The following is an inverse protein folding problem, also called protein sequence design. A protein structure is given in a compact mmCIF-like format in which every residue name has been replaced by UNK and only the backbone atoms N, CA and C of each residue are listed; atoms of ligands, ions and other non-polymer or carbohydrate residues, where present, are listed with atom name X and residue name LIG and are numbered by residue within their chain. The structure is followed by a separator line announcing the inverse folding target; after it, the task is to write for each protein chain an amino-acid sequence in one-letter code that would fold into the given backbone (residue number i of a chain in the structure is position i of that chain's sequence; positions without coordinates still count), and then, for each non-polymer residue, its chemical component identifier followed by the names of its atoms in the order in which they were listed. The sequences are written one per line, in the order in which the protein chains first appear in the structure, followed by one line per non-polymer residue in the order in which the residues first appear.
data_IF_349135063001
#
_entry.id   IF_349135063001
#
_cell.length_a   1.000
_cell.length_b   1.000
_cell.length_c   1.000
_cell.angle_alpha   90.00
_cell.angle_beta   90.00
_cell.angle_gamma   90.00
#
_symmetry.space_group_name_H-M   'P 1'
#
loop_
_entity.id
_entity.type
_entity.pdbx_description
1 polymer ?
#
# COMPACT_ATOMS: atom_id res chain seq x y z
N UNK A 1 21.77 -6.99 22.68
CA UNK A 1 20.79 -6.29 23.78
C UNK A 1 19.78 -7.90 24.32
N UNK A 2 18.98 -8.63 23.39
CA UNK A 2 18.34 -9.66 23.62
C UNK A 2 18.10 -10.90 24.05
N UNK A 3 19.83 -11.27 24.05
CA UNK A 3 20.23 -12.39 24.63
C UNK A 3 20.46 -11.85 26.33
N UNK A 4 20.84 -11.27 26.55
CA UNK A 4 21.05 -11.25 28.33
C UNK A 4 20.27 -11.63 29.29
N UNK A 5 18.84 -10.65 28.80
CA UNK A 5 17.39 -10.48 29.40
C UNK A 5 16.67 -11.78 29.78
N UNK A 6 16.78 -13.06 29.00
CA UNK A 6 16.01 -14.37 28.30
C UNK A 6 17.51 -15.66 28.79
N UNK A 7 18.17 -15.43 28.63
CA UNK A 7 19.52 -16.55 28.87
C UNK A 7 20.40 -16.24 29.95
N UNK A 8 20.54 -15.20 30.69
CA UNK A 8 21.22 -14.96 31.93
C UNK A 8 20.50 -15.86 33.42
N UNK A 9 18.91 -15.81 33.41
CA UNK A 9 18.20 -16.34 34.14
C UNK A 9 16.82 -16.65 33.74
N UNK A 10 17.10 -17.96 33.77
CA UNK A 10 15.42 -18.72 33.00
C UNK A 10 14.60 -18.39 33.41
N UNK A 11 14.36 -18.34 35.07
CA UNK A 11 13.08 -18.08 35.95
C UNK A 11 12.54 -16.36 35.33
N UNK A 12 13.33 -15.84 35.14
CA UNK A 12 13.02 -14.52 35.24
C UNK A 12 12.01 -14.26 33.73
N UNK A 13 12.99 -14.79 32.78
CA UNK A 13 12.60 -15.51 31.38
C UNK A 13 11.60 -15.76 31.09
N UNK A 14 11.21 -17.06 32.15
CA UNK A 14 9.61 -16.94 31.86
C UNK A 14 8.56 -15.98 32.42
N UNK A 15 9.26 -15.85 33.35
CA UNK A 15 8.14 -14.57 33.75
C UNK A 15 7.94 -13.53 33.24
N UNK A 16 8.62 -12.98 32.45
CA UNK A 16 8.65 -12.00 31.32
C UNK A 16 7.72 -12.41 29.99
N UNK A 17 8.22 -13.93 29.78
CA UNK A 17 7.01 -14.42 28.53
C UNK A 17 5.75 -13.97 29.04
N UNK A 18 5.14 -15.25 30.31
CA UNK A 18 4.20 -15.08 30.62
C UNK A 18 3.67 -13.79 30.79
N UNK A 19 4.34 -12.60 31.65
CA UNK A 19 3.46 -11.37 31.97
C UNK A 19 3.13 -10.53 30.80
N UNK A 20 4.30 -10.63 30.20
CA UNK A 20 4.24 -9.98 28.53
C UNK A 20 2.72 -10.50 27.69
N UNK A 21 2.63 -11.58 27.68
CA UNK A 21 1.48 -12.55 26.78
C UNK A 21 0.41 -12.15 27.48
N UNK A 22 0.44 -12.12 29.16
CA UNK A 22 -0.50 -11.71 29.57
C UNK A 22 -1.20 -10.11 29.44
N UNK A 23 -0.34 -9.24 29.36
CA UNK A 23 -0.73 -7.71 28.98
C UNK A 23 -1.53 -7.98 27.54
N UNK A 24 -0.20 -8.22 26.57
CA UNK A 24 -0.67 -8.24 25.44
C UNK A 24 -0.07 -9.07 24.49
N UNK A 25 -0.18 -9.96 24.11
CA UNK A 25 0.68 -11.34 22.83
C UNK A 25 1.46 -10.36 21.77
N UNK A 26 0.75 -9.59 21.49
CA UNK A 26 1.64 -8.46 20.21
C UNK A 26 3.08 -8.07 21.09
N UNK A 27 2.91 -7.78 22.42
CA UNK A 27 4.64 -7.41 23.16
C UNK A 27 5.59 -8.69 23.18
N UNK A 28 5.13 -9.73 23.32
CA UNK A 28 5.61 -10.89 23.20
C UNK A 28 6.73 -10.79 21.88
N UNK A 29 5.80 -10.98 20.76
CA UNK A 29 5.83 -11.07 19.44
C UNK A 29 6.71 -10.05 18.61
N UNK A 30 6.70 -8.79 19.00
CA UNK A 30 7.59 -8.06 18.91
C UNK A 30 8.96 -8.11 19.40
N UNK A 31 9.27 -8.26 20.18
CA UNK A 31 9.90 -8.45 21.01
C UNK A 31 11.14 -9.81 20.59
N UNK A 32 10.18 -10.98 20.16
CA UNK A 32 10.87 -12.03 19.89
C UNK A 32 11.31 -12.00 18.16
N UNK A 33 10.66 -10.97 17.42
CA UNK A 33 10.81 -11.10 16.33
C UNK A 33 12.10 -9.65 15.83
N UNK A 34 12.22 -8.67 17.42
CA UNK A 34 13.56 -7.99 16.99
C UNK A 34 14.59 -8.68 17.81
N UNK A 35 14.68 -9.89 18.15
CA UNK A 35 15.34 -10.67 18.89
C UNK A 35 16.31 -11.39 17.99
N UNK A 36 15.29 -12.18 16.68
CA UNK A 36 15.71 -12.51 15.48
C UNK A 36 16.06 -12.12 14.07
N UNK A 37 15.62 -10.50 14.40
CA UNK A 37 16.13 -9.25 13.62
C UNK A 37 17.70 -9.31 13.74
N UNK A 38 18.56 -9.83 14.26
CA UNK A 38 19.90 -9.66 14.74
C UNK A 38 20.71 -10.50 14.21
N UNK A 39 21.15 -10.63 13.11
CA UNK A 39 21.72 -11.32 12.44
C UNK A 39 23.17 -11.51 12.23
N UNK A 40 24.18 -11.82 13.32
CA UNK A 40 25.97 -11.43 13.79
C UNK A 40 26.66 -11.46 12.41
N UNK A 41 26.50 -12.67 11.84
CA UNK A 41 26.62 -12.69 9.98
C UNK A 41 26.88 -11.95 9.38
N UNK A 42 25.37 -11.23 9.08
CA UNK A 42 24.95 -9.84 8.00
C UNK A 42 25.45 -8.85 8.35
N UNK A 43 25.58 -8.33 9.87
CA UNK A 43 26.49 -7.39 10.44
C UNK A 43 27.48 -7.18 10.44
N UNK A 44 28.49 -8.62 10.51
CA UNK A 44 29.81 -8.53 10.06
C UNK A 44 30.27 -8.73 8.86
N UNK A 45 29.36 -9.22 7.86
CA UNK A 45 29.46 -8.57 6.40
C UNK A 45 29.50 -6.97 5.66
N UNK A 46 28.63 -6.34 6.57
CA UNK A 46 28.58 -4.97 6.37
C UNK A 46 29.38 -4.42 7.20
N UNK A 47 29.91 -4.72 7.90
CA UNK A 47 31.00 -3.87 9.01
C UNK A 47 32.57 -4.47 8.43
N UNK A 48 32.70 -5.31 8.02
CA UNK A 48 33.99 -5.75 7.13
C UNK A 48 34.48 -4.93 6.40
N UNK A 49 33.99 -4.42 5.92
CA UNK A 49 33.87 -3.34 4.01
C UNK A 49 34.06 -2.39 4.75
N UNK A 50 33.92 -1.97 5.85
CA UNK A 50 33.84 -0.32 6.49
C UNK A 50 35.41 0.03 7.52
N UNK A 51 35.86 -1.72 7.56
CA UNK A 51 37.03 -1.86 8.57
C UNK A 51 38.08 -1.76 8.38
N UNK A 52 38.46 -1.50 6.82
CA UNK A 52 39.33 -1.25 6.45
C UNK A 52 39.74 -0.14 5.76
N UNK A 53 39.10 0.53 5.02
CA UNK A 53 39.84 1.86 5.09
C UNK A 53 38.22 2.70 5.41
N UNK A 54 38.54 3.42 6.80
CA UNK A 54 37.35 4.57 7.13
C UNK A 54 37.08 5.36 5.71
N UNK A 55 36.39 5.71 5.40
CA UNK A 55 35.86 6.66 3.87
C UNK A 55 35.83 5.83 2.77
N UNK A 56 36.44 4.70 2.73
CA UNK A 56 36.53 4.04 0.92
C UNK A 56 34.92 3.89 0.68
N UNK A 57 34.34 4.08 -0.49
CA UNK A 57 33.49 4.05 -1.03
C UNK A 57 32.99 3.15 -1.77
N UNK A 58 31.89 2.51 -1.18
CA UNK A 58 31.90 1.13 -1.01
C UNK A 58 30.55 0.80 -2.80
N UNK A 59 30.92 -0.17 -3.13
CA UNK A 59 29.85 -0.20 -3.97
C UNK A 59 28.21 -0.47 -3.88
N UNK A 60 27.38 -0.11 -4.65
CA UNK A 60 26.56 -0.43 -3.55
C UNK A 60 25.24 -1.49 -3.88
N UNK A 61 25.81 -2.23 -4.69
CA UNK A 61 25.82 -3.88 -5.73
C UNK A 61 26.48 -4.21 -4.71
N UNK A 62 27.03 -4.10 -4.23
CA UNK A 62 28.05 -5.60 -3.39
C UNK A 62 27.26 -5.94 -2.08
N UNK A 63 26.96 -4.54 -1.11
CA UNK A 63 26.03 -5.00 -0.09
C UNK A 63 24.12 -4.97 -0.13
N UNK A 64 23.87 -4.97 -1.47
CA UNK A 64 22.60 -4.78 -1.58
C UNK A 64 21.89 -6.25 -1.08
N UNK A 65 22.16 -7.00 -0.75
CA UNK A 65 21.30 -8.58 -0.36
C UNK A 65 21.21 -7.92 1.22
N UNK A 66 22.83 -7.64 1.59
CA UNK A 66 22.55 -7.63 3.35
C UNK A 66 21.12 -6.40 3.53
N UNK A 67 21.68 -5.12 2.58
CA UNK A 67 20.66 -4.37 3.00
C UNK A 67 19.21 -4.28 2.84
N UNK A 68 19.12 -5.12 1.85
CA UNK A 68 17.81 -5.80 1.45
C UNK A 68 16.85 -6.30 2.50
N UNK A 69 17.80 -7.30 3.04
CA UNK A 69 17.48 -7.79 4.39
C UNK A 69 17.26 -6.90 5.52
N UNK A 70 18.57 -6.46 5.95
CA UNK A 70 18.31 -5.24 7.20
C UNK A 70 17.12 -4.71 6.85
N UNK A 71 16.76 -4.05 5.93
CA UNK A 71 15.34 -3.29 5.38
C UNK A 71 14.47 -3.74 6.01
N UNK A 72 14.17 -5.22 4.99
CA UNK A 72 12.88 -6.08 5.45
C UNK A 72 12.38 -6.13 6.68
N UNK A 73 13.79 -6.25 7.69
CA UNK A 73 13.47 -6.43 9.35
C UNK A 73 12.92 -5.38 9.60
N UNK A 74 13.69 -4.56 9.30
CA UNK A 74 12.92 -3.13 10.04
C UNK A 74 11.53 -2.67 9.23
N UNK A 75 11.31 -2.70 8.53
CA UNK A 75 9.72 -2.53 7.65
C UNK A 75 8.69 -3.23 8.96
N UNK A 76 9.27 -4.73 8.48
CA UNK A 76 8.12 -5.34 9.48
C UNK A 76 7.93 -4.58 11.02
N UNK A 77 8.77 -4.27 11.67
CA UNK A 77 8.96 -3.60 13.33
C UNK A 77 8.71 -1.95 13.06
N UNK A 78 8.96 -1.61 11.96
CA UNK A 78 8.57 0.38 11.79
C UNK A 78 6.79 0.41 12.34
N UNK A 79 6.17 0.15 12.24
CA UNK A 79 4.86 -0.01 12.47
C UNK A 79 4.53 -0.08 14.44
N UNK A 80 5.33 -1.02 14.70
CA UNK A 80 5.52 -1.46 15.96
C UNK A 80 6.43 -0.85 16.80
N UNK A 81 7.13 0.66 16.69
CA UNK A 81 8.35 0.94 17.41
C UNK A 81 7.91 1.36 18.58
N UNK A 82 6.81 1.87 19.14
CA UNK A 82 6.34 2.11 20.06
C UNK A 82 6.12 1.09 20.86
N UNK A 83 5.18 -0.43 20.69
CA UNK A 83 5.27 -1.38 21.19
C UNK A 83 6.46 -1.96 21.47
N UNK A 84 7.71 -2.15 20.32
CA UNK A 84 9.05 -2.31 20.87
C UNK A 84 9.95 -1.83 22.16
N UNK A 85 9.30 -0.37 22.23
CA UNK A 85 10.01 0.58 23.14
C UNK A 85 9.07 0.13 24.54
N UNK A 86 7.94 0.01 24.24
CA UNK A 86 6.80 -0.61 25.88
C UNK A 86 7.46 -2.16 26.35
N UNK A 87 7.20 -2.60 25.13
CA UNK A 87 8.03 -4.74 25.44
C UNK A 87 9.29 -4.41 26.08
N UNK A 88 9.97 -4.07 25.70
CA UNK A 88 11.23 -3.68 26.15
C UNK A 88 11.45 -2.98 27.50
N UNK A 89 10.66 -2.27 28.03
CA UNK A 89 10.83 -1.19 29.09
C UNK A 89 10.12 -2.19 30.03
N UNK A 90 8.67 -2.87 29.65
CA UNK A 90 8.25 -4.04 30.77
C UNK A 90 9.02 -5.29 30.86
N UNK A 91 9.78 -5.62 30.01
CA UNK A 91 10.59 -6.65 29.96
C UNK A 91 11.45 -6.41 31.06
N UNK A 92 12.24 -5.50 31.18
CA UNK A 92 13.24 -4.62 32.41
C UNK A 92 12.93 -4.72 33.90
N UNK A 93 11.55 -4.01 33.38
CA UNK A 93 10.93 -4.20 34.67
C UNK A 93 10.44 -5.48 35.54
N UNK A 94 10.10 -6.50 34.62
CA UNK A 94 9.79 -7.73 35.42
C UNK A 94 10.80 -8.29 35.47
N UNK A 95 11.97 -7.86 35.18
CA UNK A 95 13.09 -8.33 34.95
C UNK A 95 13.77 -8.24 36.47
N UNK A 96 13.60 -6.78 36.84
CA UNK A 96 14.18 -6.22 38.45
C UNK A 96 13.45 -6.68 38.99
N UNK A 97 11.76 -6.97 39.06
CA UNK A 97 11.31 -7.38 39.60
C UNK A 97 11.30 -8.92 40.63
N UNK A 98 11.53 -9.53 39.67
CA UNK A 98 11.67 -11.10 39.49
C UNK A 98 13.34 -11.48 40.50
N UNK A 99 14.19 -10.45 40.03
CA UNK A 99 15.57 -10.92 39.93
C UNK A 99 16.04 -10.44 41.55
N UNK A 100 15.12 -9.57 42.08
CA UNK A 100 15.25 -9.02 43.14
C UNK A 100 16.75 -8.39 42.95
N UNK A 101 16.90 -6.99 42.11
CA UNK A 101 18.48 -6.66 41.71
C UNK A 101 18.72 -5.42 42.40
N UNK A 102 19.80 -5.51 42.79
CA UNK A 102 20.19 -4.82 43.49
C UNK A 102 20.23 -2.87 43.35
N UNK A 103 20.70 -2.00 43.68
CA UNK A 103 20.40 -0.55 43.42
C UNK A 103 21.65 -0.55 42.27
N UNK A 104 22.67 -0.90 41.90
CA UNK A 104 23.43 -0.75 41.55
C UNK A 104 23.01 -1.56 40.36
N UNK A 105 22.34 -2.39 40.31
CA UNK A 105 22.07 -3.38 38.95
C UNK A 105 20.77 -2.69 38.31
N UNK A 106 19.58 -1.90 39.07
CA UNK A 106 18.38 -1.06 38.77
C UNK A 106 19.19 0.22 37.86
N UNK A 107 20.24 0.81 38.42
CA UNK A 107 20.78 1.87 37.90
C UNK A 107 21.21 1.49 36.70
N UNK A 108 22.25 0.41 36.17
CA UNK A 108 22.14 -0.35 35.18
C UNK A 108 21.21 -0.55 34.17
N UNK A 109 20.72 -1.37 34.34
CA UNK A 109 19.12 -1.08 33.64
C UNK A 109 18.52 -0.01 33.18
N UNK A 110 17.86 0.66 33.95
CA UNK A 110 17.63 2.10 34.05
C UNK A 110 18.41 2.76 32.69
N UNK A 111 20.08 2.59 32.56
CA UNK A 111 20.93 3.17 31.49
C UNK A 111 20.59 2.32 30.14
N UNK A 112 20.66 0.91 30.62
CA UNK A 112 19.85 0.04 29.28
C UNK A 112 18.79 0.67 28.24
N UNK A 113 17.36 1.00 29.30
CA UNK A 113 16.31 1.54 29.13
C UNK A 113 16.26 2.54 28.37
N UNK A 114 17.04 3.58 28.52
CA UNK A 114 17.14 4.85 28.25
C UNK A 114 18.02 4.85 26.64
N UNK A 115 19.11 3.83 26.71
CA UNK A 115 18.97 3.32 25.37
C UNK A 115 19.01 2.78 24.57
N UNK A 116 17.77 2.16 24.51
CA UNK A 116 16.84 0.86 24.05
C UNK A 116 16.19 1.87 23.25
N UNK A 117 15.50 3.20 24.64
CA UNK A 117 14.70 4.47 23.38
C UNK A 117 15.15 4.79 22.60
N UNK A 118 16.50 5.38 22.73
CA UNK A 118 17.47 6.55 22.10
C UNK A 118 17.47 5.79 20.73
N UNK A 119 18.40 4.69 21.10
CA UNK A 119 18.64 3.79 20.02
C UNK A 119 16.84 3.23 18.69
N UNK A 120 16.25 2.93 19.35
CA UNK A 120 15.57 2.48 18.46
C UNK A 120 14.42 3.74 17.57
N UNK A 121 14.84 4.98 18.42
CA UNK A 121 14.20 6.56 17.90
C UNK A 121 15.31 6.76 16.75
N UNK A 122 16.60 6.54 16.79
CA UNK A 122 17.83 6.75 15.95
C UNK A 122 17.69 5.49 14.48
N UNK A 123 17.26 4.03 14.95
CA UNK A 123 16.85 3.17 13.87
C UNK A 123 15.73 3.52 12.76
N UNK A 124 14.75 4.35 13.72
CA UNK A 124 13.56 4.59 12.92
C UNK A 124 13.17 5.82 12.47
N UNK A 125 14.02 6.28 12.59
CA UNK A 125 13.87 8.29 12.27
C UNK A 125 14.97 8.69 11.53
N UNK A 126 16.17 7.91 11.83
CA UNK A 126 17.47 8.42 10.95
C UNK A 126 17.51 7.44 10.46
N UNK A 127 17.97 6.10 10.63
CA UNK A 127 19.17 4.79 9.78
C UNK A 127 17.89 4.20 8.48
N UNK A 128 15.92 4.12 9.08
CA UNK A 128 15.10 3.44 8.40
C UNK A 128 14.80 4.25 7.32
N UNK A 129 14.65 5.71 7.36
CA UNK A 129 14.99 6.32 6.13
C UNK A 129 15.80 6.24 4.77
N UNK A 130 17.08 6.43 5.78
CA UNK A 130 18.34 6.25 4.97
C UNK A 130 18.71 4.80 4.35
N UNK A 131 18.29 3.62 5.11
CA UNK A 131 18.09 2.11 4.33
C UNK A 131 17.49 2.12 3.08
N UNK A 132 16.42 2.85 3.20
CA UNK A 132 15.34 2.74 2.40
C UNK A 132 15.43 3.60 0.92
N UNK A 133 16.34 4.77 0.84
CA UNK A 133 17.07 5.47 -0.31
C UNK A 133 17.94 4.68 -0.55
N UNK A 134 18.65 3.69 -0.19
CA UNK A 134 19.94 2.82 -0.55
C UNK A 134 18.82 1.64 -1.67
N UNK A 135 18.10 1.10 -0.89
CA UNK A 135 17.14 0.40 -1.62
C UNK A 135 16.12 0.56 -2.83
N UNK A 136 15.61 1.79 -2.96
CA UNK A 136 15.34 2.50 -3.82
C UNK A 136 16.74 2.79 -5.19
N UNK A 137 17.64 2.94 -4.53
CA UNK A 137 18.90 3.20 -5.47
C UNK A 137 19.40 2.14 -6.06
N UNK A 138 19.61 0.69 -5.07
CA UNK A 138 19.60 -0.65 -5.52
C UNK A 138 18.54 -1.46 -6.60
N UNK A 139 17.52 -1.20 -6.69
CA UNK A 139 16.87 -1.82 -7.42
C UNK A 139 16.75 -0.61 -8.51
N UNK A 140 16.79 0.62 -8.76
CA UNK A 140 16.31 1.50 -9.76
C UNK A 140 15.02 1.80 -9.71
N UNK A 141 14.57 2.09 -8.85
CA UNK A 141 13.09 1.81 -8.92
C UNK A 141 12.47 3.18 -7.46
N UNK A 142 11.57 4.32 -7.86
CA UNK A 142 11.06 5.16 -7.15
C UNK A 142 10.04 4.31 -6.14
N UNK A 143 10.13 3.43 -5.29
CA UNK A 143 9.11 3.03 -3.91
C UNK A 143 8.51 3.72 -3.75
N UNK A 144 6.84 4.12 -3.21
CA UNK A 144 5.99 4.73 -2.35
C UNK A 144 6.60 3.67 -1.01
N UNK A 145 6.91 4.98 -0.02
CA UNK A 145 7.28 4.22 1.32
C UNK A 145 5.92 3.20 1.79
N UNK A 146 5.79 1.78 1.92
CA UNK A 146 4.95 1.23 2.71
C UNK A 146 3.87 0.33 1.64
N UNK A 147 4.52 0.82 0.37
CA UNK A 147 3.40 0.75 -0.70
C UNK A 147 3.76 -1.07 -0.99
N UNK A 148 2.44 -1.30 -1.34
CA UNK A 148 2.26 -3.10 -1.83
C UNK A 148 3.58 -3.46 -2.52
N UNK A 149 3.89 -2.76 -4.04
CA UNK A 149 4.81 -3.02 -4.90
C UNK A 149 6.11 -2.96 -4.19
N UNK A 150 6.67 -2.25 -3.14
CA UNK A 150 7.47 -1.91 -2.06
C UNK A 150 7.96 -3.70 -1.41
N UNK A 151 6.73 -3.86 -0.40
CA UNK A 151 6.26 -5.18 -0.31
C UNK A 151 7.04 -6.14 -0.75
N UNK A 152 6.21 -6.31 -2.50
CA UNK A 152 6.06 -7.39 -3.22
C UNK A 152 7.67 -7.55 -3.61
N UNK A 153 8.55 -6.80 -4.11
CA UNK A 153 10.02 -6.70 -4.23
C UNK A 153 10.65 -6.91 -3.30
N UNK A 154 10.38 -6.58 -2.01
CA UNK A 154 11.17 -7.11 -0.63
C UNK A 154 10.75 -8.52 -0.22
N UNK A 155 9.70 -9.31 -1.15
CA UNK A 155 9.18 -10.48 -0.80
C UNK A 155 8.89 -10.72 0.64
N UNK A 156 7.85 -9.40 1.13
CA UNK A 156 7.40 -9.27 1.91
C UNK A 156 5.77 -9.71 2.06
N UNK A 157 5.73 -11.15 2.42
CA UNK A 157 4.66 -11.73 2.84
C UNK A 157 3.47 -11.65 4.06
N UNK A 158 2.27 -11.75 3.58
CA UNK A 158 1.84 -11.30 5.00
C UNK A 158 1.83 -12.46 6.33
N UNK A 159 2.30 -13.33 6.43
CA UNK A 159 2.86 -14.11 7.36
C UNK A 159 3.90 -13.76 8.14
N UNK A 160 5.01 -13.11 7.31
CA UNK A 160 6.10 -12.19 7.95
C UNK A 160 5.89 -11.34 8.75
N UNK A 161 4.52 -10.90 9.00
CA UNK A 161 3.75 -9.51 9.64
C UNK A 161 3.64 -9.20 11.00
N UNK A 162 3.71 -8.83 11.47
CA UNK A 162 3.11 -9.23 13.42
C UNK A 162 1.81 -8.98 13.66
N UNK A 163 1.50 -9.11 14.84
CA UNK A 163 -0.02 -9.66 15.31
C UNK A 163 -0.64 -10.81 15.23
N UNK A 164 0.03 -11.77 15.09
CA UNK A 164 -0.77 -13.28 14.95
C UNK A 164 -0.36 -13.97 15.99
N UNK A 165 0.37 -13.71 16.76
CA UNK A 165 0.60 -14.52 18.26
C UNK A 165 -0.46 -14.61 19.17
N UNK A 166 -0.94 -15.82 19.50
CA UNK A 166 -2.21 -16.08 20.21
C UNK A 166 -1.65 -16.46 21.64
N UNK A 167 -2.33 -15.62 22.66
CA UNK A 167 -1.35 -15.97 24.07
C UNK A 167 -1.51 -17.11 24.25
N UNK A 168 -0.09 -17.77 25.30
CA UNK A 168 0.49 -18.83 25.53
C UNK A 168 0.65 -19.81 24.09
N UNK A 169 1.01 -19.08 23.13
CA UNK A 169 1.90 -19.66 22.12
C UNK A 169 3.42 -20.25 22.52
N UNK A 170 4.30 -20.66 22.04
CA UNK A 170 5.13 -21.17 22.72
C UNK A 170 6.18 -20.65 21.49
N UNK A 171 7.11 -19.68 21.38
CA UNK A 171 7.65 -19.08 20.64
C UNK A 171 9.34 -19.93 20.77
N UNK A 172 10.06 -19.65 19.83
CA UNK A 172 11.33 -20.51 19.63
C UNK A 172 12.38 -19.96 21.36
N UNK A 173 12.08 -18.90 21.77
CA UNK A 173 12.89 -18.32 22.70
C UNK A 173 12.83 -19.19 24.27
N UNK A 174 11.45 -20.35 23.94
CA UNK A 174 11.49 -21.01 24.65
C UNK A 174 12.23 -22.64 24.57
N UNK A 175 12.91 -22.63 23.46
CA UNK A 175 13.68 -23.83 22.85
C UNK A 175 15.03 -23.82 23.13
N UNK A 176 15.44 -24.24 24.70
CA UNK A 176 16.63 -24.41 24.81
C UNK A 176 16.64 -25.52 25.74
N UNK A 177 15.73 -26.12 26.05
CA UNK A 177 15.86 -27.20 26.55
C UNK A 177 14.92 -28.81 25.77
N UNK A 178 15.07 -29.56 25.51
CA UNK A 178 14.75 -30.82 24.62
C UNK A 178 15.03 -30.09 23.07
N UNK A 179 16.08 -31.08 22.46
CA UNK A 179 16.34 -31.11 21.01
C UNK A 179 15.30 -32.77 21.01
N UNK A 180 14.67 -32.93 19.87
CA UNK A 180 14.64 -33.87 18.79
C UNK A 180 13.68 -33.47 17.52
N UNK A 181 13.76 -34.59 16.53
CA UNK A 181 13.54 -34.48 15.03
C UNK A 181 12.02 -34.45 14.40
N UNK A 182 11.55 -33.41 13.78
CA UNK A 182 10.22 -34.04 12.88
C UNK A 182 8.95 -35.06 13.32
N UNK A 183 7.88 -34.11 12.67
CA UNK A 183 7.36 -35.23 11.39
C UNK A 183 6.25 -34.44 11.19
N UNK A 184 5.75 -34.77 10.27
CA UNK A 184 4.17 -34.44 9.06
C UNK A 184 2.92 -34.68 9.69
N UNK A 185 2.02 -34.23 8.73
CA UNK A 185 0.76 -34.45 8.69
C UNK A 185 -0.68 -34.59 9.85
N UNK A 186 -1.69 -34.35 9.62
CA UNK A 186 -2.68 -34.28 8.81
C UNK A 186 -4.05 -33.91 8.89
N UNK A 187 -4.57 -33.71 8.17
CA UNK A 187 -6.30 -33.09 7.99
C UNK A 187 -7.08 -34.03 9.04
N UNK A 188 -8.35 -33.60 9.04
CA UNK A 188 -9.44 -34.36 8.01
C UNK A 188 -10.86 -33.42 7.95
N UNK A 189 -11.15 -33.43 6.56
CA UNK A 189 -12.33 -32.76 5.88
C UNK A 189 -13.39 -34.04 6.43
N UNK A 190 -14.79 -33.18 6.94
CA UNK A 190 -15.96 -34.03 6.70
C UNK A 190 -16.96 -33.17 6.69
N UNK A 191 -17.69 -33.34 5.37
CA UNK A 191 -18.92 -32.81 4.85
C UNK A 191 -19.96 -33.29 5.67
N UNK A 192 -21.03 -33.20 5.55
CA UNK A 192 -22.24 -33.39 5.14
C UNK A 192 -23.71 -33.07 5.34
N UNK A 193 -24.64 -32.28 4.50
CA UNK A 193 -26.15 -32.14 4.09
C UNK A 193 -26.82 -31.52 4.83
N UNK A 194 -27.35 -30.39 4.77
CA UNK A 194 -28.54 -30.02 3.95
C UNK A 194 -30.29 -30.98 4.58
N UNK A 195 -31.12 -30.07 4.89
CA UNK A 195 -32.44 -30.10 4.60
C UNK A 195 -32.92 -28.70 5.24
N UNK A 196 -33.59 -27.40 4.02
CA UNK A 196 -35.06 -27.43 3.69
C UNK A 196 -35.69 -26.76 4.35
N UNK A 197 -36.63 -25.69 3.88
CA UNK A 197 -37.59 -24.89 3.66
C UNK A 197 -37.77 -23.20 3.73
N UNK A 198 -38.02 -22.62 2.36
CA UNK A 198 -39.00 -21.74 1.71
C UNK A 198 -39.68 -21.31 2.48
N UNK A 199 -40.24 -20.09 2.57
CA UNK A 199 -41.25 -19.60 1.47
C UNK A 199 -40.61 -17.90 1.41
N UNK A 200 -41.19 -17.05 0.62
CA UNK A 200 -41.46 -15.20 0.57
C UNK A 200 -41.14 -14.39 -0.50
N UNK A 201 -41.65 -14.92 -1.41
CA UNK A 201 -42.25 -13.97 -2.61
C UNK A 201 -42.05 -12.45 -2.39
N UNK A 202 -41.56 -11.17 -3.17
CA UNK A 202 -42.22 -10.33 -3.92
C UNK A 202 -41.30 -10.08 -5.30
N UNK A 203 -41.70 -10.19 -6.40
CA UNK A 203 -41.15 -9.53 -7.64
C UNK A 203 -41.55 -8.21 -7.63
N UNK A 204 -40.71 -7.36 -8.33
CA UNK A 204 -40.89 -6.09 -9.66
C UNK A 204 -39.99 -6.06 -10.38
N UNK A 205 -40.53 -6.56 -11.80
CA UNK A 205 -39.96 -6.19 -13.03
C UNK A 205 -39.68 -4.91 -13.89
N UNK A 206 -39.46 -4.71 -14.38
CA UNK A 206 -39.46 -3.91 -15.96
C UNK A 206 -38.56 -3.56 -16.52
N UNK A 207 -38.32 -4.00 -17.51
CA UNK A 207 -37.22 -4.39 -19.06
C UNK A 207 -38.00 -3.62 -19.89
N UNK A 208 -37.64 -2.37 -20.48
CA UNK A 208 -37.92 -1.94 -21.98
C UNK A 208 -36.61 -1.27 -22.80
N UNK A 209 -36.15 -2.21 -23.79
CA UNK A 209 -35.13 -2.10 -24.63
C UNK A 209 -36.28 -0.86 -25.78
N UNK A 210 -35.15 -0.11 -26.35
CA UNK A 210 -35.37 0.25 -28.02
C UNK A 210 -34.69 0.97 -28.37
N UNK A 211 -33.87 0.54 -29.45
CA UNK A 211 -32.81 1.05 -30.22
C UNK A 211 -33.17 2.56 -30.88
N UNK A 212 -32.41 3.79 -30.97
CA UNK A 212 -32.38 4.38 -32.02
C UNK A 212 -31.02 5.03 -32.19
N UNK A 213 -30.64 5.05 -33.51
CA UNK A 213 -28.99 5.34 -33.55
C UNK A 213 -29.61 7.31 -33.98
N UNK A 214 -28.36 7.83 -34.17
CA UNK A 214 -27.92 9.00 -33.41
C UNK A 214 -28.04 9.82 -33.92
N UNK A 215 -28.60 10.94 -33.08
CA UNK A 215 -28.11 12.63 -33.38
C UNK A 215 -27.23 13.58 -32.69
N UNK A 216 -26.41 14.22 -33.35
CA UNK A 216 -25.33 14.78 -33.11
C UNK A 216 -26.02 16.14 -32.28
N UNK A 217 -25.78 15.71 -31.03
CA UNK A 217 -26.29 17.18 -29.83
C UNK A 217 -24.82 17.58 -30.25
N UNK A 218 -25.14 19.21 -30.29
CA UNK A 218 -24.27 20.35 -30.12
C UNK A 218 -23.94 20.59 -28.48
N UNK A 219 -22.89 20.33 -27.97
CA UNK A 219 -22.29 20.41 -26.32
C UNK A 219 -23.12 21.64 -25.70
N UNK A 220 -24.22 20.84 -25.10
CA UNK A 220 -24.52 22.17 -23.73
C UNK A 220 -22.90 22.61 -23.19
N UNK A 221 -23.17 23.84 -22.91
CA UNK A 221 -22.07 24.47 -21.59
C UNK A 221 -21.87 23.42 -20.61
N UNK A 222 -20.79 23.37 -19.94
CA UNK A 222 -20.31 22.54 -18.83
C UNK A 222 -21.47 23.24 -17.43
N UNK A 223 -22.36 21.93 -16.99
CA UNK A 223 -23.06 22.44 -15.93
C UNK A 223 -22.23 21.62 -14.27
N UNK A 224 -22.44 22.79 -13.49
CA UNK A 224 -21.87 21.79 -11.91
C UNK A 224 -21.00 21.95 -12.10
N UNK A 225 -19.79 20.76 -11.13
CA UNK A 225 -19.14 20.57 -10.73
C UNK A 225 -17.85 20.90 -12.32
N UNK A 226 -18.03 20.29 -13.14
CA UNK A 226 -17.33 20.61 -14.34
C UNK A 226 -16.87 21.93 -15.06
N UNK A 227 -17.58 22.74 -14.30
CA UNK A 227 -17.12 23.94 -14.26
C UNK A 227 -16.71 24.78 -14.15
N UNK A 228 -16.04 24.38 -12.72
CA UNK A 228 -15.02 24.60 -11.52
C UNK A 228 -13.89 24.97 -11.45
N UNK A 229 -12.90 25.64 -11.61
CA UNK A 229 -11.46 26.22 -11.34
C UNK A 229 -10.89 24.98 -11.06
N UNK A 230 -10.96 24.30 -10.44
CA UNK A 230 -10.41 23.63 -9.56
C UNK A 230 -10.32 21.82 -10.34
N UNK A 231 -11.76 21.10 -10.52
CA UNK A 231 -11.95 20.54 -12.21
C UNK A 231 -11.38 20.43 -13.32
N UNK A 232 -11.44 21.37 -13.93
CA UNK A 232 -10.43 22.23 -14.94
C UNK A 232 -8.94 21.77 -14.64
N UNK A 233 -8.78 22.19 -13.59
CA UNK A 233 -7.31 22.11 -13.42
C UNK A 233 -6.87 20.61 -12.65
N UNK A 234 -7.40 20.12 -12.38
CA UNK A 234 -7.43 18.61 -12.84
C UNK A 234 -7.41 17.97 -13.64
N UNK A 235 -8.28 17.91 -14.82
CA UNK A 235 -8.33 17.78 -15.87
C UNK A 235 -6.77 18.03 -16.62
N UNK A 236 -6.63 19.49 -16.30
CA UNK A 236 -5.37 19.27 -17.18
C UNK A 236 -4.38 18.73 -16.96
N UNK A 237 -4.05 18.98 -15.44
CA UNK A 237 -2.55 18.06 -14.81
C UNK A 237 -2.90 16.23 -15.50
N UNK A 238 -4.16 16.16 -15.28
CA UNK A 238 -4.15 14.47 -15.68
C UNK A 238 -3.69 14.24 -17.46
N UNK A 239 -3.99 15.42 -18.22
CA UNK A 239 -3.23 15.41 -19.74
C UNK A 239 -2.11 15.88 -20.06
N UNK A 240 -1.10 16.02 -19.14
CA UNK A 240 -0.23 16.20 -19.47
C UNK A 240 1.00 14.87 -19.62
N UNK A 241 -0.13 13.64 -19.20
CA UNK A 241 0.72 12.33 -19.80
C UNK A 241 -0.21 12.06 -20.33
N UNK A 242 0.49 11.11 -21.84
CA UNK A 242 -0.62 10.77 -22.39
C UNK A 242 -0.88 8.52 -22.23
N UNK A 243 -1.91 8.02 -22.57
CA UNK A 243 -2.18 6.48 -21.84
C UNK A 243 -1.17 5.83 -22.27
N UNK A 244 0.01 5.92 -23.76
CA UNK A 244 0.95 4.82 -23.86
C UNK A 244 2.17 5.23 -22.87
N UNK A 245 2.43 6.82 -22.85
CA UNK A 245 3.39 7.27 -22.00
C UNK A 245 3.31 6.71 -20.15
N UNK A 246 2.01 7.01 -19.58
CA UNK A 246 1.26 6.06 -18.92
C UNK A 246 1.52 4.69 -18.53
N UNK A 247 0.84 3.95 -19.47
CA UNK A 247 2.00 2.26 -19.52
C UNK A 247 2.80 2.11 -19.50
N UNK A 248 3.82 2.88 -19.75
CA UNK A 248 5.41 2.97 -20.09
C UNK A 248 5.30 3.10 -18.50
N UNK A 249 5.14 3.77 -18.03
CA UNK A 249 5.67 4.23 -16.73
C UNK A 249 5.36 3.20 -15.78
N UNK A 250 4.14 2.51 -15.44
CA UNK A 250 3.11 1.63 -14.73
C UNK A 250 3.63 0.26 -15.16
N UNK A 251 3.74 0.07 -16.51
CA UNK A 251 3.81 -1.36 -16.73
C UNK A 251 5.15 -1.68 -17.47
N UNK A 252 6.33 -1.35 -17.01
CA UNK A 252 7.66 -1.53 -17.91
C UNK A 252 8.10 -3.06 -18.16
N UNK A 253 7.14 -3.67 -17.43
CA UNK A 253 7.19 -5.42 -18.08
C UNK A 253 6.51 -6.20 -19.07
N UNK A 254 5.44 -5.06 -19.21
CA UNK A 254 4.09 -5.52 -19.87
C UNK A 254 3.11 -6.33 -19.78
N UNK A 255 3.00 -6.44 -18.08
CA UNK A 255 1.93 -7.46 -17.37
C UNK A 255 0.66 -7.04 -17.98
N UNK A 256 0.53 -6.04 -18.21
CA UNK A 256 -1.02 -5.20 -19.14
C UNK A 256 -1.08 -5.58 -20.18
N UNK A 257 -0.30 -6.04 -21.11
CA UNK A 257 -0.18 -6.27 -22.97
C UNK A 257 -1.22 -6.80 -22.95
N UNK A 258 -2.06 -7.57 -22.49
CA UNK A 258 -3.44 -8.38 -23.13
C UNK A 258 -4.73 -7.38 -22.81
N UNK A 259 -4.18 -6.12 -22.10
CA UNK A 259 -5.68 -5.45 -22.07
C UNK A 259 -5.51 -3.99 -22.89
N UNK A 260 -6.71 -3.90 -23.84
CA UNK A 260 -6.35 -2.88 -24.79
C UNK A 260 -6.24 -1.38 -24.26
N UNK A 261 -5.20 -0.80 -24.76
CA UNK A 261 -5.05 0.76 -23.69
C UNK A 261 -6.32 1.66 -23.94
N UNK A 262 -7.26 1.19 -24.87
CA UNK A 262 -8.38 2.16 -24.65
C UNK A 262 -9.67 1.73 -23.68
N UNK A 263 -9.51 0.72 -22.76
CA UNK A 263 -9.83 -0.28 -21.80
C UNK A 263 -10.11 0.91 -20.67
N UNK A 264 -11.04 1.40 -20.41
CA UNK A 264 -11.89 2.61 -18.93
C UNK A 264 -11.34 1.86 -18.04
N UNK A 265 -10.92 0.09 -17.58
CA UNK A 265 -10.74 -0.06 -16.46
C UNK A 265 -9.22 0.27 -16.44
N UNK A 266 -8.47 0.09 -17.49
CA UNK A 266 -6.82 -0.14 -17.43
C UNK A 266 -6.47 1.51 -16.98
N UNK A 267 -7.23 2.42 -18.27
CA UNK A 267 -6.60 3.53 -17.91
C UNK A 267 -6.96 4.50 -16.89
N UNK A 268 -8.70 3.72 -16.09
CA UNK A 268 -8.63 4.56 -14.45
C UNK A 268 -7.39 3.63 -13.79
N UNK A 269 -7.49 2.78 -13.91
CA UNK A 269 -5.99 2.26 -13.33
C UNK A 269 -4.60 3.22 -12.97
N UNK A 270 -3.90 3.61 -14.73
CA UNK A 270 -3.19 4.58 -14.74
C UNK A 270 -3.25 5.77 -13.67
N UNK A 271 -4.32 6.15 -14.02
CA UNK A 271 -4.44 7.44 -13.81
C UNK A 271 -3.89 7.28 -12.21
N UNK A 272 -4.97 6.13 -11.48
CA UNK A 272 -4.36 6.31 -9.99
C UNK A 272 -3.62 5.75 -9.57
N UNK A 273 -2.20 5.26 -10.61
CA UNK A 273 -0.68 4.89 -10.18
C UNK A 273 -0.12 6.31 -10.25
N UNK A 274 -0.55 6.75 -11.47
CA UNK A 274 -0.42 8.54 -11.33
C UNK A 274 -0.74 9.34 -10.09
N UNK A 275 -1.52 9.25 -9.57
CA UNK A 275 -1.97 9.41 -8.33
C UNK A 275 -1.12 9.28 -6.98
N UNK A 276 -1.12 7.69 -7.04
CA UNK A 276 -0.29 7.37 -5.85
C UNK A 276 1.26 7.75 -6.07
N UNK A 277 1.80 7.48 -7.04
CA UNK A 277 3.29 8.19 -7.19
C UNK A 277 3.59 9.48 -6.77
N UNK A 278 2.59 10.59 -7.82
CA UNK A 278 3.28 12.23 -7.70
C UNK A 278 2.22 12.86 -6.73
N UNK A 279 0.72 12.06 -6.18
CA UNK A 279 -0.31 13.39 -5.40
C UNK A 279 0.00 12.49 -3.55
N UNK A 280 -0.26 10.92 -4.00
CA UNK A 280 -0.24 10.49 -2.62
C UNK A 280 0.32 10.55 -1.01
N UNK A 281 1.84 11.47 -1.74
CA UNK A 281 2.48 11.46 -0.38
C UNK A 281 1.87 12.60 0.71
N UNK A 282 0.52 13.42 0.02
CA UNK A 282 0.15 14.73 0.73
C UNK A 282 -0.66 13.86 1.99
N UNK A 283 -0.85 12.16 1.86
CA UNK A 283 -1.21 11.57 2.78
C UNK A 283 -0.95 11.02 3.96
N UNK A 284 0.59 10.66 3.92
CA UNK A 284 1.81 9.92 4.45
C UNK A 284 2.59 10.70 4.66
N UNK A 285 2.87 11.97 4.44
CA UNK A 285 4.24 12.82 4.61
C UNK A 285 4.23 13.11 5.73
N UNK A 286 5.49 13.20 6.47
CA UNK A 286 5.72 13.95 7.76
C UNK A 286 6.46 15.43 7.38
N UNK A 287 6.36 16.18 6.46
CA UNK A 287 6.68 17.03 5.56
C UNK A 287 5.67 18.10 5.83
N UNK A 288 4.26 17.65 5.98
CA UNK A 288 3.05 18.38 6.28
C UNK A 288 2.99 17.89 7.42
N UNK A 289 2.99 19.61 8.20
CA UNK A 289 2.87 19.16 10.01
C UNK A 289 1.44 19.26 10.44
N UNK A 290 1.27 18.36 10.06
CA UNK A 290 -1.04 18.47 10.79
C UNK A 290 -1.15 18.27 12.09
N UNK A 291 -1.76 19.09 12.54
CA UNK A 291 -1.71 19.24 14.37
C UNK A 291 -2.92 18.57 14.40
N UNK A 292 -3.19 17.81 15.74
CA UNK A 292 -4.42 17.52 16.05
C UNK A 292 -5.78 18.34 16.49
N UNK A 293 -6.73 18.34 16.25
CA UNK A 293 -7.93 19.19 16.22
C UNK A 293 -8.45 18.43 17.73
N UNK A 294 -9.18 19.53 18.40
CA UNK A 294 -9.72 19.39 19.43
C UNK A 294 -11.36 19.92 19.36
N UNK A 295 -11.59 20.16 18.60
CA UNK A 295 -13.24 20.36 18.08
C UNK A 295 -14.04 19.71 18.65
N UNK A 296 -15.45 20.44 19.45
CA UNK A 296 -16.49 19.67 20.05
C UNK A 296 -16.06 18.80 21.00
N UNK A 297 -14.97 18.60 21.94
CA UNK A 297 -14.58 18.02 22.94
C UNK A 297 -14.05 16.64 22.64
N UNK A 298 -13.97 16.88 21.01
CA UNK A 298 -13.83 15.30 20.92
C UNK A 298 -12.02 15.59 19.73
N UNK A 299 -11.04 14.71 20.24
CA UNK A 299 -9.66 14.98 19.90
C UNK A 299 -9.56 14.19 18.31
N UNK A 300 -9.60 15.09 17.31
CA UNK A 300 -9.37 14.33 15.88
C UNK A 300 -8.22 14.68 15.41
N UNK A 301 -7.82 13.12 14.99
CA UNK A 301 -6.30 12.39 14.64
C UNK A 301 -6.61 13.00 13.12
N UNK A 302 -6.11 13.81 12.48
CA UNK A 302 -6.15 13.89 10.86
C UNK A 302 -5.10 13.04 10.31
N UNK A 303 -3.95 13.12 11.05
CA UNK A 303 -2.54 12.31 10.54
C UNK A 303 -3.49 10.65 10.58
N UNK A 304 -3.75 10.11 11.11
CA UNK A 304 -3.91 9.09 11.22
C UNK A 304 -5.50 8.68 10.83
N UNK A 305 -6.21 9.50 10.38
CA UNK A 305 -7.25 9.25 9.45
C UNK A 305 -6.97 9.51 7.83
N UNK A 306 -5.77 10.51 7.72
CA UNK A 306 -5.45 9.86 6.25
C UNK A 306 -4.17 8.86 5.69
N UNK A 307 -3.66 8.44 6.79
CA UNK A 307 -2.86 7.38 6.92
C UNK A 307 -3.64 5.94 6.30
N UNK A 308 -4.63 5.87 7.04
CA UNK A 308 -6.15 4.75 6.89
C UNK A 308 -6.11 5.14 5.95
N UNK A 309 -6.40 5.95 5.40
CA UNK A 309 -7.26 6.69 3.82
C UNK A 309 -6.35 6.01 2.48
N UNK A 310 -5.22 6.58 3.03
CA UNK A 310 -4.18 5.53 1.99
C UNK A 310 -3.56 4.09 2.23
N UNK A 311 -4.02 3.37 3.35
CA UNK A 311 -4.36 2.11 3.48
C UNK A 311 -5.17 1.29 2.52
N UNK A 312 -6.36 2.32 2.51
CA UNK A 312 -7.72 1.34 2.05
C UNK A 312 -7.44 1.44 0.04
N UNK A 313 -6.26 2.33 -0.08
CA UNK A 313 -5.70 2.34 -1.33
C UNK A 313 -5.41 1.04 -2.18
N UNK A 314 -5.06 0.10 -1.04
CA UNK A 314 -4.35 -1.47 -1.12
C UNK A 314 -5.77 -2.14 -2.20
N UNK A 315 -6.87 -1.78 -1.71
CA UNK A 315 -8.17 -2.53 -2.43
C UNK A 315 -8.57 -2.35 -3.61
N UNK A 316 -8.12 -1.12 -4.07
CA UNK A 316 -7.98 -1.01 -5.59
C UNK A 316 -6.81 -1.86 -6.58
N UNK A 317 -5.64 -1.84 -5.61
CA UNK A 317 -4.31 -3.21 -6.45
C UNK A 317 -4.74 -4.18 -6.64
N UNK A 318 -5.53 -4.86 -5.48
CA UNK A 318 -6.23 -6.32 -5.29
C UNK A 318 -6.94 -6.56 -6.20
N UNK A 319 -8.21 -5.39 -6.48
CA UNK A 319 -9.19 -5.93 -6.84
C UNK A 319 -8.52 -5.31 -8.92
N UNK A 320 -7.68 -4.75 -8.76
CA UNK A 320 -6.95 -4.77 -10.19
C UNK A 320 -6.85 -5.90 -10.79
N UNK A 321 -5.78 -6.30 -9.81
CA UNK A 321 -4.99 -7.65 -10.25
C UNK A 321 -5.78 -8.84 -10.11
N UNK A 322 -6.82 -9.09 -9.22
CA UNK A 322 -8.21 -10.02 -9.48
C UNK A 322 -8.77 -9.61 -11.19
N UNK A 323 -9.08 -8.67 -11.80
CA UNK A 323 -9.53 -8.40 -13.25
C UNK A 323 -8.04 -8.62 -13.94
N UNK A 324 -7.52 -8.41 -13.69
CA UNK A 324 -5.73 -9.33 -14.74
C UNK A 324 -5.94 -10.82 -14.78
N UNK A 325 -6.06 -10.99 -13.92
CA UNK A 325 -6.01 -12.64 -13.93
C UNK A 325 -7.18 -13.31 -14.34
N UNK A 326 -8.66 -12.59 -14.38
CA UNK A 326 -9.37 -13.01 -15.36
C UNK A 326 -9.44 -12.36 -16.73
N UNK A 327 -8.63 -11.50 -16.99
CA UNK A 327 -8.58 -11.46 -18.45
C UNK A 327 -7.35 -12.87 -19.11
N UNK A 328 -6.66 -12.77 -18.10
CA UNK A 328 -5.28 -14.00 -18.34
C UNK A 328 -6.49 -15.15 -18.54
N UNK A 329 -7.18 -15.46 -17.78
CA UNK A 329 -8.36 -16.62 -17.75
C UNK A 329 -8.85 -16.66 -18.82
N UNK A 330 -9.63 -15.65 -19.29
CA UNK A 330 -10.17 -15.50 -20.77
C UNK A 330 -8.92 -16.09 -21.96
N UNK A 331 -7.55 -15.14 -22.23
CA UNK A 331 -6.70 -15.05 -23.04
C UNK A 331 -6.26 -16.77 -23.18
N UNK A 332 -6.08 -17.46 -21.82
CA UNK A 332 -5.58 -18.61 -21.72
C UNK A 332 -7.21 -19.87 -22.48
N UNK A 333 -7.98 -19.30 -22.13
CA UNK A 333 -9.13 -20.35 -22.54
C UNK A 333 -9.41 -20.33 -24.30
N UNK A 334 -9.29 -19.32 -24.89
CA UNK A 334 -9.27 -19.14 -26.01
C UNK A 334 -8.01 -19.45 -27.06
N UNK A 335 -7.04 -19.72 -26.34
CA UNK A 335 -6.06 -20.21 -26.60
C UNK A 335 -5.92 -21.92 -26.72
N UNK A 336 -6.62 -22.76 -25.62
CA UNK A 336 -6.36 -24.08 -25.36
C UNK A 336 -7.84 -24.66 -26.00
N UNK A 337 -8.67 -23.62 -26.07
CA UNK A 337 -9.65 -24.35 -27.03
C UNK A 337 -10.42 -25.65 -25.49
N UNK A 338 -11.07 -25.46 -24.86
CA UNK A 338 -11.22 -26.39 -23.98
C UNK A 338 -12.56 -27.11 -24.16
N UNK A 339 -13.51 -26.66 -25.42
CA UNK A 339 -14.56 -27.65 -25.23
C UNK A 339 -14.31 -27.93 -27.32
N UNK A 340 -14.51 -28.92 -27.50
CA UNK A 340 -14.56 -29.20 -29.21
C UNK A 340 -16.04 -28.24 -29.90
N UNK A 341 -17.05 -28.47 -29.06
CA UNK A 341 -18.47 -27.73 -29.25
C UNK A 341 -17.78 -26.48 -29.13
N UNK A 342 -17.92 -25.52 -30.33
CA UNK A 342 -18.31 -24.24 -30.36
C UNK A 342 -19.20 -23.58 -29.26
N UNK A 343 -20.60 -23.98 -29.48
CA UNK A 343 -21.55 -23.45 -28.66
C UNK A 343 -21.39 -23.34 -26.83
N UNK A 344 -20.57 -24.55 -26.53
CA UNK A 344 -20.23 -24.66 -25.33
C UNK A 344 -19.31 -24.02 -25.05
N UNK A 345 -18.47 -23.63 -25.81
CA UNK A 345 -16.65 -23.19 -25.72
C UNK A 345 -16.87 -21.39 -25.74
N UNK A 346 -18.45 -20.90 -26.98
CA UNK A 346 -18.70 -19.38 -26.40
C UNK A 346 -19.63 -19.47 -25.23
N UNK A 347 -20.11 -19.95 -24.64
CA UNK A 347 -21.28 -19.67 -23.40
C UNK A 347 -19.78 -19.58 -22.38
N UNK A 348 -18.92 -20.65 -21.96
CA UNK A 348 -17.63 -20.36 -21.33
C UNK A 348 -16.86 -19.16 -21.51
N UNK A 349 -16.64 -18.71 -22.32
CA UNK A 349 -16.06 -17.37 -22.82
C UNK A 349 -17.17 -16.06 -22.19
N UNK A 350 -17.96 -16.10 -22.83
CA UNK A 350 -19.26 -15.28 -22.26
C UNK A 350 -19.70 -15.07 -20.86
N UNK A 351 -19.28 -15.80 -20.12
CA UNK A 351 -19.43 -16.17 -19.08
C UNK A 351 -17.83 -15.32 -18.31
N UNK A 352 -16.97 -15.49 -18.69
CA UNK A 352 -15.81 -15.29 -18.08
C UNK A 352 -15.76 -13.66 -18.45
N UNK A 353 -16.21 -12.98 -19.55
CA UNK A 353 -15.81 -11.90 -20.16
C UNK A 353 -17.49 -11.60 -19.11
N UNK A 354 -18.27 -11.93 -18.66
CA UNK A 354 -19.26 -11.15 -17.76
C UNK A 354 -18.79 -10.73 -16.46
N UNK A 355 -17.53 -11.94 -15.79
CA UNK A 355 -17.00 -11.72 -14.71
C UNK A 355 -15.73 -10.41 -14.68
N UNK A 356 -15.30 -10.31 -16.09
CA UNK A 356 -14.29 -9.50 -15.95
C UNK A 356 -15.00 -7.95 -15.95
N UNK A 357 -16.07 -7.84 -16.87
CA UNK A 357 -16.79 -6.94 -16.96
C UNK A 357 -16.98 -6.45 -15.32
N UNK A 358 -17.75 -7.90 -14.13
CA UNK A 358 -17.89 -6.97 -12.54
C UNK A 358 -16.76 -6.83 -11.96
N UNK A 359 -15.67 -7.63 -12.24
CA UNK A 359 -14.67 -6.88 -11.95
C UNK A 359 -13.92 -5.73 -12.22
N UNK A 360 -14.09 -5.42 -13.09
CA UNK A 360 -13.98 -3.84 -13.56
C UNK A 360 -14.95 -2.87 -12.89
N UNK A 361 -16.08 -3.08 -12.83
CA UNK A 361 -16.81 -2.28 -12.47
C UNK A 361 -16.65 -2.24 -10.99
N UNK A 362 -16.68 -3.12 -10.10
CA UNK A 362 -15.97 -3.83 -8.94
C UNK A 362 -14.65 -2.37 -8.51
N UNK A 363 -14.02 -2.72 -9.43
CA UNK A 363 -12.30 -1.98 -9.35
C UNK A 363 -12.84 -0.19 -9.40
N UNK A 364 -13.51 -0.18 -10.62
CA UNK A 364 -13.71 1.35 -10.76
C UNK A 364 -14.33 2.34 -9.33
N UNK A 365 -15.66 1.31 -8.79
CA UNK A 365 -16.14 1.71 -7.57
C UNK A 365 -15.28 1.86 -6.52
N UNK A 366 -14.36 1.32 -6.13
CA UNK A 366 -13.48 0.92 -4.97
C UNK A 366 -12.64 2.14 -5.35
N UNK A 367 -12.13 2.95 -6.79
CA UNK A 367 -11.02 3.75 -7.16
C UNK A 367 -12.12 5.30 -6.86
N UNK A 368 -13.63 5.37 -7.22
CA UNK A 368 -14.15 6.60 -7.18
C UNK A 368 -14.34 6.72 -5.84
N UNK A 369 -14.56 5.52 -4.87
CA UNK A 369 -14.82 5.66 -3.20
C UNK A 369 -13.51 6.40 -2.66
N UNK A 370 -12.31 5.42 -3.37
CA UNK A 370 -10.89 6.66 -2.67
C UNK A 370 -10.63 7.84 -3.31
N UNK A 371 -10.88 8.12 -3.84
CA UNK A 371 -10.73 9.34 -4.87
C UNK A 371 -11.80 10.72 -4.31
N UNK A 372 -12.89 10.25 -3.82
CA UNK A 372 -14.12 10.81 -3.02
C UNK A 372 -13.39 10.84 -1.87
N UNK A 373 -13.20 10.13 -0.84
CA UNK A 373 -12.47 10.38 0.59
C UNK A 373 -11.60 10.83 0.33
N UNK A 374 -10.56 11.31 -0.47
CA UNK A 374 -9.22 12.19 -0.51
C UNK A 374 -9.68 13.30 -1.37
N UNK A 375 -10.82 13.85 -2.27
CA UNK A 375 -10.78 15.01 -2.01
C UNK A 375 -11.76 15.58 -1.33
N UNK A 376 -12.37 14.85 0.14
CA UNK A 376 -13.16 15.68 1.32
C UNK A 376 -11.78 15.30 2.01
N UNK A 377 -11.06 15.10 2.06
CA UNK A 377 -10.49 15.07 3.29
C UNK A 377 -9.39 16.43 3.01
N UNK A 378 -8.81 16.36 1.46
CA UNK A 378 -8.13 18.09 1.25
C UNK A 378 -9.08 19.04 0.84
N UNK A 379 -10.06 18.87 0.86
CA UNK A 379 -10.91 20.09 1.12
C UNK A 379 -10.75 20.64 2.65
N UNK A 380 -10.89 19.69 3.65
CA UNK A 380 -10.99 19.99 4.69
C UNK A 380 -9.80 20.62 5.34
N UNK A 381 -8.90 20.38 4.89
CA UNK A 381 -7.50 20.93 4.74
C UNK A 381 -7.75 22.21 4.15
N UNK A 382 -7.84 22.48 2.97
CA UNK A 382 -7.94 23.79 2.40
C UNK A 382 -8.80 24.65 3.21
N UNK A 383 -10.29 24.13 3.55
CA UNK A 383 -11.04 24.74 4.17
C UNK A 383 -9.96 25.55 5.41
N UNK A 384 -9.41 24.73 6.44
CA UNK A 384 -8.65 25.04 7.76
C UNK A 384 -7.48 26.19 7.24
N UNK A 385 -6.75 26.26 5.77
CA UNK A 385 -6.37 26.85 5.70
C UNK A 385 -6.79 28.54 5.18
N UNK A 386 -7.94 28.44 4.95
CA UNK A 386 -8.26 30.06 4.81
C UNK A 386 -9.11 30.50 5.61
N UNK A 387 -9.56 29.39 6.47
CA UNK A 387 -10.46 29.98 7.77
C UNK A 387 -9.34 29.67 9.30
N UNK A 388 -9.64 29.14 10.23
CA UNK A 388 -9.15 29.14 11.44
C UNK A 388 -7.34 28.93 11.65
N UNK A 389 -7.26 28.12 10.70
CA UNK A 389 -5.37 27.43 10.58
C UNK A 389 -4.68 27.04 11.61
N UNK A 390 -5.78 25.91 12.27
CA UNK A 390 -5.36 25.22 13.16
C UNK A 390 -5.12 23.66 12.65
N UNK A 391 -5.45 23.18 11.38
CA UNK A 391 -4.89 22.01 11.14
C UNK A 391 -3.70 21.73 10.83
N UNK A 392 -3.10 22.81 9.51
CA UNK A 392 -2.21 22.58 9.45
C UNK A 392 -1.07 23.88 9.61
N UNK A 393 -0.22 23.46 9.85
CA UNK A 393 1.03 24.14 11.08
C UNK A 393 2.34 24.86 10.17
N UNK A 394 2.32 24.32 8.76
CA UNK A 394 3.01 24.99 7.96
C UNK A 394 2.65 24.87 6.25
N UNK A 395 1.72 25.70 5.85
CA UNK A 395 0.85 25.84 4.98
C UNK A 395 1.91 26.42 3.25
N UNK A 396 2.63 27.21 3.53
CA UNK A 396 3.72 28.29 3.35
C UNK A 396 4.89 27.95 2.98
N UNK A 397 5.16 26.65 3.69
CA UNK A 397 6.64 26.20 3.57
C UNK A 397 6.65 25.50 2.28
N UNK A 398 7.86 25.56 1.61
CA UNK A 398 8.60 24.61 0.69
C UNK A 398 8.22 23.21 0.67
N UNK A 399 7.56 22.48 -0.22
CA UNK A 399 8.33 20.68 0.02
C UNK A 399 9.69 20.54 -1.24
N UNK A 400 10.24 20.12 -0.27
CA UNK A 400 11.47 19.80 -1.18
C UNK A 400 12.04 18.16 -1.40
N UNK A 401 11.71 17.68 -2.70
CA UNK A 401 11.95 15.77 -2.48
C UNK A 401 13.35 15.55 -2.74
N UNK A 402 14.11 14.92 -1.93
CA UNK A 402 15.42 14.69 -1.99
C UNK A 402 15.59 13.75 -3.08
N UNK A 403 16.85 13.47 -3.67
CA UNK A 403 17.44 12.37 -4.31
C UNK A 403 16.84 11.28 -4.45
N UNK A 404 16.57 10.90 -3.50
CA UNK A 404 15.73 9.59 -3.25
C UNK A 404 14.53 9.18 -3.10
N UNK A 405 13.55 10.00 -2.58
CA UNK A 405 11.84 10.58 -2.79
C UNK A 405 11.25 10.67 -4.35
N UNK A 406 12.47 10.39 -5.55
CA UNK A 406 11.85 10.77 -6.57
C UNK A 406 11.82 12.33 -7.39
N UNK A 407 11.78 12.45 -8.52
CA UNK A 407 11.69 13.78 -9.12
C UNK A 407 9.47 13.83 -9.19
N UNK A 408 9.44 14.39 -8.05
CA UNK A 408 7.88 14.49 -7.68
C UNK A 408 7.18 15.65 -8.65
N UNK A 409 6.38 15.80 -9.09
CA UNK A 409 5.42 16.70 -9.61
C UNK A 409 5.52 17.57 -8.61
N UNK A 410 5.13 17.69 -7.40
CA UNK A 410 5.16 18.41 -6.48
C UNK A 410 6.70 19.68 -6.06
N UNK A 411 7.38 19.18 -6.66
CA UNK A 411 8.81 19.89 -6.11
C UNK A 411 8.89 21.37 -5.99
N UNK A 412 9.71 21.89 -5.25
CA UNK A 412 9.45 22.87 -4.71
C UNK A 412 8.20 23.85 -4.62
N UNK A 413 6.50 23.29 -4.65
CA UNK A 413 5.66 23.93 -4.62
C UNK A 413 5.73 23.76 -2.91
N UNK A 414 4.54 25.17 -2.48
CA UNK A 414 4.39 24.94 -1.15
C UNK A 414 3.35 23.69 -1.05
N UNK A 415 3.45 23.61 0.42
CA UNK A 415 2.20 22.89 1.17
C UNK A 415 0.81 22.69 0.55
N UNK A 416 0.62 23.80 0.65
CA UNK A 416 -0.72 24.54 0.58
C UNK A 416 -0.84 24.63 -0.97
N UNK A 417 -0.62 24.59 -2.39
CA UNK A 417 -0.14 24.02 -3.52
C UNK A 417 -0.08 22.09 -3.91
N UNK A 418 0.55 21.83 -2.88
CA UNK A 418 0.88 20.13 -2.73
C UNK A 418 -0.96 19.83 -2.23
N UNK A 419 -1.39 20.39 -1.58
CA UNK A 419 -2.91 19.66 -0.89
C UNK A 419 -4.04 20.36 -2.02
N UNK A 420 -3.61 21.62 -2.75
CA UNK A 420 -4.66 21.90 -3.93
C UNK A 420 -4.50 21.31 -5.17
N UNK A 421 -3.44 20.77 -5.97
CA UNK A 421 -3.36 19.73 -6.64
C UNK A 421 -3.82 18.56 -6.50
N UNK A 422 -3.15 17.93 -5.12
CA UNK A 422 -4.20 16.62 -4.78
C UNK A 422 -5.43 16.66 -4.79
N UNK A 423 -5.99 17.87 -4.18
CA UNK A 423 -7.30 17.67 -4.67
C UNK A 423 -7.91 18.13 -5.79
N UNK A 424 -7.44 18.95 -6.41
CA UNK A 424 -7.75 18.93 -7.92
C UNK A 424 -7.85 17.71 -8.63
N UNK A 425 -6.66 16.64 -8.74
CA UNK A 425 -6.27 15.47 -9.56
C UNK A 425 -7.52 14.77 -9.12
N UNK A 426 -7.84 14.99 -7.57
CA UNK A 426 -8.79 13.06 -7.03
C UNK A 426 -10.31 13.54 -7.41
N UNK A 427 -10.69 15.50 -7.88
CA UNK A 427 -11.54 15.87 -7.88
C UNK A 427 -12.00 15.19 -9.55
N UNK A 428 -10.84 15.63 -10.68
CA UNK A 428 -11.18 15.02 -11.68
C UNK A 428 -11.27 13.51 -11.90
N UNK A 429 -10.17 12.71 -11.06
CA UNK A 429 -10.27 11.37 -11.81
C UNK A 429 -12.05 10.98 -10.79
N UNK A 430 -12.52 11.17 -9.90
CA UNK A 430 -13.70 10.72 -9.39
C UNK A 430 -14.85 10.94 -9.97
N UNK A 431 -14.74 12.02 -10.85
CA UNK A 431 -15.70 12.43 -11.95
C UNK A 431 -15.50 11.79 -12.75
N UNK A 432 -14.44 11.71 -13.73
CA UNK A 432 -14.26 10.71 -14.68
C UNK A 432 -14.67 9.45 -15.06
N UNK A 433 -14.48 8.80 -13.62
CA UNK A 433 -14.82 7.18 -13.60
C UNK A 433 -16.11 7.33 -12.80
N UNK A 434 -17.03 7.75 -12.30
CA UNK A 434 -18.34 8.22 -11.99
C UNK A 434 -19.47 8.66 -12.62
N UNK A 435 -19.11 9.75 -13.64
CA UNK A 435 -19.71 10.26 -14.66
C UNK A 435 -19.75 10.62 -16.30
N UNK A 436 -17.98 10.56 -16.02
CA UNK A 436 -16.93 11.20 -17.06
C UNK A 436 -17.03 10.02 -18.34
N UNK A 437 -15.61 10.12 -18.72
CA UNK A 437 -15.51 9.15 -20.21
C UNK A 437 -14.79 8.02 -19.49
N UNK A 438 -14.71 7.94 -18.26
CA UNK A 438 -14.00 6.11 -17.76
C UNK A 438 -15.02 5.66 -16.85
N UNK A 439 -16.43 6.11 -16.90
CA UNK A 439 -17.45 5.66 -16.86
C UNK A 439 -17.80 4.95 -17.82
N UNK A 440 -19.66 3.82 -17.31
CA UNK A 440 -20.36 3.17 -18.16
C UNK A 440 -20.01 1.48 -18.08
N UNK A 441 -20.69 0.87 -18.69
CA UNK A 441 -21.08 -0.27 -18.72
C UNK A 441 -19.87 -0.94 -19.74
N UNK A 442 -19.71 -0.05 -20.88
CA UNK A 442 -18.52 -0.60 -22.20
C UNK A 442 -17.27 -0.60 -21.60
N UNK A 443 -16.51 -1.44 -21.73
CA UNK A 443 -15.39 -2.09 -21.19
C UNK A 443 -14.55 -0.92 -21.98
N UNK A 444 -14.83 -0.48 -23.09
CA UNK A 444 -13.77 -0.09 -24.02
C UNK A 444 -14.28 1.22 -24.30
N UNK A 445 -13.06 2.17 -24.78
CA UNK A 445 -13.33 3.63 -25.16
C UNK A 445 -13.57 3.26 -26.84
N UNK A 446 -14.55 4.18 -27.83
CA UNK A 446 -14.33 4.36 -28.88
C UNK A 446 -13.62 5.23 -29.35
N UNK A 447 -13.06 4.99 -30.46
CA UNK A 447 -11.71 5.89 -31.13
C UNK A 447 -12.32 7.42 -30.93
N UNK A 448 -13.70 7.99 -31.30
CA UNK A 448 -14.30 9.16 -31.01
C UNK A 448 -14.18 9.84 -29.82
N UNK A 449 -14.98 8.67 -28.43
CA UNK A 449 -14.15 9.22 -27.17
C UNK A 449 -12.96 9.38 -26.92
N UNK A 450 -11.94 8.52 -27.31
CA UNK A 450 -10.66 8.76 -27.09
C UNK A 450 -10.25 9.84 -28.09
N UNK A 451 -9.93 10.42 -29.00
CA UNK A 451 -10.17 11.70 -29.53
C UNK A 451 -10.41 12.32 -29.07
N UNK A 452 -11.74 12.63 -28.11
CA UNK A 452 -12.39 13.51 -27.25
C UNK A 452 -11.40 14.00 -26.17
N UNK A 453 -10.98 12.62 -25.61
CA UNK A 453 -10.32 12.53 -23.86
C UNK A 453 -9.50 12.69 -24.35
N UNK A 454 -8.60 12.50 -25.41
CA UNK A 454 -7.17 12.12 -25.38
C UNK A 454 -6.44 13.23 -26.08
N UNK A 455 -7.35 13.48 -27.16
CA UNK A 455 -6.52 14.23 -28.37
C UNK A 455 -6.18 13.39 -29.59
N UNK A 456 -6.20 12.01 -29.01
CA UNK A 456 -5.73 10.81 -30.06
C UNK A 456 -6.25 9.55 -29.78
N UNK A 457 -6.24 8.87 -31.07
CA UNK A 457 -6.47 7.29 -30.66
C UNK A 457 -4.94 6.38 -30.49
N UNK A 458 -5.16 5.44 -30.14
CA UNK A 458 -3.58 4.53 -29.40
C UNK A 458 -4.11 3.45 -30.41
N UNK A 459 -3.85 3.06 -31.29
CA UNK A 459 -4.14 1.37 -31.52
C UNK A 459 -3.26 0.41 -30.82
N UNK A 460 -3.84 -1.07 -30.50
CA UNK A 460 -3.41 -1.66 -29.83
C UNK A 460 -2.02 -2.49 -30.60
N UNK A 461 -0.54 -2.55 -29.54
CA UNK A 461 0.58 -2.81 -29.86
C UNK A 461 0.14 -4.39 -30.50
N UNK A 462 0.55 -4.38 -31.59
CA UNK A 462 0.01 -5.14 -33.10
C UNK A 462 -0.49 -5.57 -33.81
N UNK A 463 -0.69 -4.31 -34.75
CA UNK A 463 -1.61 -4.35 -35.84
C UNK A 463 -0.04 -3.75 -36.90
N UNK A 464 1.00 -4.40 -36.94
CA UNK A 464 1.31 -4.26 -38.40
C UNK A 464 0.93 -4.31 -39.41
N UNK A 465 0.51 -3.11 -39.46
CA UNK A 465 -0.09 -2.87 -41.32
C UNK A 465 1.06 -3.33 -41.78
N UNK A 466 0.76 -4.56 -42.56
CA UNK A 466 1.55 -4.91 -43.90
C UNK A 466 1.42 -3.88 -44.75
N UNK A 467 2.45 -2.85 -45.13
CA UNK A 467 2.52 -2.01 -46.38
C UNK A 467 2.79 -2.90 -47.39
N UNK A 468 1.76 -2.84 -48.35
CA UNK A 468 1.54 -3.15 -49.64
C UNK A 468 1.98 -1.92 -50.40
#
# INVERSE_FOLDING_TARGET
AGNDLFLQKPKAGRAIIKNLDSRSPLLMETLEYAHHAYKADMFNRLLARSTGEPHADVPLIEIADELKELYKTLYVLYPFQETLKKAYTSAYDIYIAETNASEEEKSSIENRKKKIIKDTKIIFQTGFPKIFQLICRIDGTEYVPFSPYLEKNLGIAQDMKLGKRKRGETGQLNAVDSGTEAAEENKPETENTATETAEGSTKTNEQETKKTEPEKEKKEPPKGLQATKEYKYGMYTMSRISPPDLLKKYDPEGKFSKIPINNKMLLAYLFFMEFDQEYSFVLTTNKIKINPDYSAGVKTDHKASLADLYNSSRDIIKAFEKFTQTVDELDKMKKKKVSSNYVEQSKMESKVEGRISMEARNTRGLLRTFMEQVSVQMAKLLADMKGPKIIIGNMDDQVSFTAVEGAKKLNNKTVKECIMEAYCYSLALKERVESGDLFGGVAEMTDEEMMESFGSTFKPAGSNESEE
#
